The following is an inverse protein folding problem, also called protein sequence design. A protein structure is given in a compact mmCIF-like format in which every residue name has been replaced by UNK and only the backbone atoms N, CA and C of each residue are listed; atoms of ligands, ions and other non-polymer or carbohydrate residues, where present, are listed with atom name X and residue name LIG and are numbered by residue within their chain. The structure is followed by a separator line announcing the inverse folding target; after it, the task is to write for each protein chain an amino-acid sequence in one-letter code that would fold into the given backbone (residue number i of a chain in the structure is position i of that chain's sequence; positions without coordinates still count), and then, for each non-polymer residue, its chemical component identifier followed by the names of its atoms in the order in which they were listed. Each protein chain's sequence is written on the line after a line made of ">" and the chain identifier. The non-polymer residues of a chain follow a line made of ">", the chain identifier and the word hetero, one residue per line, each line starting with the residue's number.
data_IF_943420907355
#
_entry.id   IF_943420907355
#
_cell.length_a   1.000
_cell.length_b   1.000
_cell.length_c   1.000
_cell.angle_alpha   90.00
_cell.angle_beta   90.00
_cell.angle_gamma   90.00
#
_symmetry.space_group_name_H-M   'P 1'
#
loop_
_entity.id
_entity.type
_entity.pdbx_description
1 polymer ?
#
# COMPACT_ATOMS: atom_id res chain seq x y z
N UNK A 1 -0.10 17.93 38.60
CA UNK A 1 0.44 18.91 38.39
C UNK A 1 -1.20 19.48 37.13
N UNK A 2 -2.00 20.50 37.17
CA UNK A 2 -2.97 21.40 36.72
C UNK A 2 -2.49 21.17 35.27
N UNK A 3 -3.15 20.27 34.57
CA UNK A 3 -2.50 20.76 32.70
C UNK A 3 -3.67 21.80 32.91
N UNK A 4 -3.18 22.98 32.23
CA UNK A 4 -3.62 24.07 31.31
C UNK A 4 -4.15 23.85 30.45
N UNK A 5 -5.62 24.17 29.93
CA UNK A 5 -5.62 23.83 29.28
C UNK A 5 -5.88 25.26 27.75
N UNK A 6 -5.72 24.93 26.55
CA UNK A 6 -5.31 26.16 25.34
C UNK A 6 -7.11 27.07 25.02
N UNK A 7 -6.86 27.79 25.06
CA UNK A 7 -7.81 28.43 24.60
C UNK A 7 -8.36 28.60 23.38
N UNK A 8 -9.82 28.54 22.97
CA UNK A 8 -10.37 28.38 21.77
C UNK A 8 -9.16 28.93 20.60
N UNK A 9 -8.74 30.50 21.09
CA UNK A 9 -8.09 30.72 19.69
C UNK A 9 -6.40 30.30 19.84
N UNK A 10 -6.03 29.86 20.87
CA UNK A 10 -4.88 29.21 20.56
C UNK A 10 -4.68 27.86 19.91
N UNK A 11 -5.93 27.13 20.17
CA UNK A 11 -6.85 26.10 18.99
C UNK A 11 -6.85 26.52 17.57
N UNK A 12 -7.71 27.68 17.32
CA UNK A 12 -7.47 27.95 15.95
C UNK A 12 -5.67 28.45 15.34
N UNK A 13 -5.28 29.21 16.45
CA UNK A 13 -3.88 29.78 15.77
C UNK A 13 -2.77 28.22 15.98
N UNK A 14 -3.32 27.12 16.46
CA UNK A 14 -2.54 26.19 16.15
C UNK A 14 -2.88 25.17 14.75
N UNK A 15 -4.33 24.91 14.35
CA UNK A 15 -4.67 24.84 13.15
C UNK A 15 -4.16 25.84 11.81
N UNK A 16 -3.86 26.88 12.31
CA UNK A 16 -2.97 27.66 11.28
C UNK A 16 -1.60 27.26 11.22
N UNK A 17 -0.95 27.20 12.60
CA UNK A 17 0.27 26.52 12.09
C UNK A 17 0.37 25.29 11.97
N UNK A 18 -0.52 24.24 11.25
CA UNK A 18 -0.32 23.08 10.77
C UNK A 18 -0.71 23.41 9.64
N UNK A 19 -1.34 24.64 9.02
CA UNK A 19 -1.66 24.77 7.47
C UNK A 19 -0.14 25.10 7.07
N UNK A 20 0.30 26.32 7.61
CA UNK A 20 1.44 27.22 6.89
C UNK A 20 2.67 25.90 7.28
N UNK A 21 2.57 25.23 8.21
CA UNK A 21 3.91 24.02 8.25
C UNK A 21 4.77 24.57 9.31
N UNK A 22 4.38 25.72 10.31
CA UNK A 22 5.31 26.47 11.84
C UNK A 22 5.51 24.85 12.65
N UNK A 23 6.64 24.24 12.44
CA UNK A 23 6.68 23.36 13.38
C UNK A 23 7.13 23.99 14.49
N UNK A 24 8.23 24.92 14.69
CA UNK A 24 8.19 25.42 15.73
C UNK A 24 7.32 25.88 16.91
N UNK A 25 6.11 26.30 16.33
CA UNK A 25 4.82 27.28 16.93
C UNK A 25 4.02 25.62 17.27
N UNK A 26 4.03 24.64 16.50
CA UNK A 26 3.69 23.20 17.04
C UNK A 26 4.26 22.97 18.22
N UNK A 27 5.65 22.66 17.93
CA UNK A 27 6.59 22.49 19.01
C UNK A 27 6.21 23.47 20.42
N UNK A 28 6.24 24.46 20.60
CA UNK A 28 6.15 25.06 21.42
C UNK A 28 4.56 24.68 21.89
N UNK A 29 3.21 25.01 21.18
CA UNK A 29 1.83 24.52 21.70
C UNK A 29 2.27 22.92 22.20
N UNK A 30 3.06 22.23 21.93
CA UNK A 30 2.78 20.76 22.72
C UNK A 30 3.64 20.90 23.80
N UNK A 31 4.53 21.70 23.93
CA UNK A 31 5.72 21.78 25.00
C UNK A 31 5.08 22.84 26.13
N UNK A 32 3.80 23.49 25.87
CA UNK A 32 2.93 24.19 26.80
C UNK A 32 1.53 23.70 27.31
N UNK A 33 1.21 22.19 26.43
CA UNK A 33 -0.08 21.77 26.53
C UNK A 33 0.13 20.57 26.52
N UNK A 34 0.94 19.87 26.33
CA UNK A 34 1.45 18.39 25.54
C UNK A 34 0.34 18.31 24.35
N UNK A 35 0.72 16.55 24.47
CA UNK A 35 0.37 16.92 22.49
C UNK A 35 -1.21 16.31 22.53
N UNK A 36 -1.96 16.19 23.59
CA UNK A 36 -3.42 16.08 23.66
C UNK A 36 -4.03 16.54 22.66
N UNK A 37 -3.98 18.04 22.66
CA UNK A 37 -4.83 18.57 22.67
C UNK A 37 -4.66 18.54 20.70
N UNK A 38 -4.19 18.00 19.99
CA UNK A 38 -3.67 17.71 19.19
C UNK A 38 -4.62 16.89 18.19
N UNK A 39 -5.17 15.74 19.16
CA UNK A 39 -5.84 14.47 18.98
C UNK A 39 -7.76 14.91 18.58
N UNK A 40 -8.10 16.05 19.60
CA UNK A 40 -9.20 16.39 19.54
C UNK A 40 -9.52 17.44 18.81
N UNK A 41 -8.46 18.26 18.03
CA UNK A 41 -8.25 19.40 17.66
C UNK A 41 -9.16 19.41 16.21
N UNK A 42 -10.66 20.02 15.86
CA UNK A 42 -11.42 19.98 14.46
C UNK A 42 -11.79 21.59 14.71
N UNK A 43 -11.31 22.10 13.02
CA UNK A 43 -12.15 23.13 11.95
C UNK A 43 -13.87 22.72 12.23
N UNK A 44 -14.19 23.82 11.46
CA UNK A 44 -15.56 23.93 10.92
C UNK A 44 -16.14 22.68 10.07
N UNK A 45 -15.06 21.85 9.72
CA UNK A 45 -15.40 20.91 8.60
C UNK A 45 -15.06 20.09 8.90
N UNK A 46 -14.71 19.71 10.44
CA UNK A 46 -14.28 18.26 10.75
C UNK A 46 -12.49 17.84 10.48
N UNK A 47 -11.53 18.93 9.96
CA UNK A 47 -10.75 18.33 9.61
C UNK A 47 -9.75 18.75 10.75
N UNK A 48 -8.49 17.55 10.64
CA UNK A 48 -8.01 17.42 11.81
C UNK A 48 -6.72 18.14 11.61
N UNK A 49 -5.51 18.33 12.40
CA UNK A 49 -4.29 19.03 12.05
C UNK A 49 -3.65 18.04 11.40
N UNK A 50 -4.28 16.47 10.84
CA UNK A 50 -2.96 16.49 9.77
C UNK A 50 -4.25 16.28 8.47
N UNK A 51 -5.08 16.33 7.97
CA UNK A 51 -5.77 17.32 6.81
C UNK A 51 -4.57 18.60 6.71
N UNK A 52 -4.70 19.57 7.49
CA UNK A 52 -3.96 20.86 7.23
C UNK A 52 -2.15 20.66 6.92
N UNK A 53 -1.91 19.45 7.79
CA UNK A 53 -0.52 19.13 7.92
C UNK A 53 -0.16 18.91 6.22
N UNK A 54 -1.40 17.28 5.79
CA UNK A 54 -1.10 16.57 4.93
C UNK A 54 -1.33 17.05 3.46
N UNK A 55 -2.26 17.91 3.49
CA UNK A 55 -2.57 18.58 2.61
C UNK A 55 -2.10 19.60 1.84
N UNK A 56 -1.03 20.63 2.57
CA UNK A 56 -0.54 20.98 1.97
C UNK A 56 1.40 20.81 2.56
N UNK A 57 1.66 19.78 2.39
CA UNK A 57 3.21 19.05 1.96
C UNK A 57 3.91 18.94 2.92
N UNK A 58 3.33 19.59 4.44
CA UNK A 58 4.57 19.65 5.72
C UNK A 58 4.63 17.84 5.65
N UNK A 59 6.03 17.74 5.88
CA UNK A 59 6.43 16.38 5.70
C UNK A 59 7.23 16.50 7.11
N UNK A 60 7.90 17.15 7.61
CA UNK A 60 8.90 17.54 9.03
C UNK A 60 7.54 17.67 9.85
N UNK A 61 6.70 18.29 9.76
CA UNK A 61 5.61 18.25 10.52
C UNK A 61 5.00 17.36 10.84
N UNK A 62 4.59 16.40 9.78
CA UNK A 62 4.19 15.11 9.67
C UNK A 62 5.14 13.80 10.76
N UNK A 63 6.31 14.51 10.70
CA UNK A 63 7.25 13.18 11.27
C UNK A 63 6.98 13.72 12.81
N UNK A 64 7.55 14.78 12.84
CA UNK A 64 6.90 15.39 14.57
C UNK A 64 5.44 14.75 15.07
N UNK A 65 4.33 15.31 14.06
CA UNK A 65 3.19 15.05 14.62
C UNK A 65 2.86 13.79 14.50
N UNK A 66 3.47 12.96 13.95
CA UNK A 66 2.90 10.95 13.62
C UNK A 66 3.64 10.87 15.51
N UNK A 67 4.39 11.19 15.53
CA UNK A 67 5.56 10.73 16.77
C UNK A 67 4.54 10.98 17.88
N UNK A 68 3.69 11.64 18.10
CA UNK A 68 3.00 12.36 19.47
C UNK A 68 1.23 12.21 19.72
N UNK A 69 0.91 11.96 18.54
CA UNK A 69 -0.17 11.65 18.32
C UNK A 69 -0.71 10.14 18.31
N UNK A 70 -2.33 9.72 18.89
CA UNK A 70 -2.38 8.08 18.73
C UNK A 70 -2.54 7.85 16.91
N UNK A 71 -1.95 6.80 16.68
CA UNK A 71 -2.56 6.21 15.73
C UNK A 71 -3.33 6.20 14.55
N UNK A 72 -4.70 5.94 15.56
CA UNK A 72 -5.82 6.31 15.48
C UNK A 72 -6.78 7.75 14.62
N UNK A 73 -6.05 8.82 14.80
CA UNK A 73 -6.39 9.91 14.29
C UNK A 73 -5.51 9.73 12.76
N UNK A 74 -5.24 9.05 12.01
CA UNK A 74 -4.61 9.03 11.10
C UNK A 74 -5.77 8.65 9.69
N UNK A 75 -6.85 7.72 10.52
CA UNK A 75 -7.94 7.45 9.36
C UNK A 75 -9.39 8.23 9.76
N UNK A 76 -9.00 9.13 10.87
CA UNK A 76 -10.27 9.90 11.33
C UNK A 76 -10.65 10.64 9.63
N UNK A 77 -12.20 10.86 9.32
CA UNK A 77 -12.84 11.82 8.10
C UNK A 77 -13.00 12.79 8.65
N UNK A 78 -12.93 13.78 8.24
CA UNK A 78 -13.76 14.68 8.43
C UNK A 78 -15.32 14.81 7.13
N UNK A 79 -15.63 16.51 7.57
CA UNK A 79 -17.83 16.14 7.28
C UNK A 79 -17.54 15.73 5.24
N UNK A 80 -16.96 15.76 5.01
CA UNK A 80 -16.97 15.20 3.70
C UNK A 80 -16.58 13.83 3.25
N UNK A 81 -16.35 13.04 4.66
CA UNK A 81 -15.71 11.61 4.71
C UNK A 81 -14.18 11.37 3.85
N UNK A 82 -13.95 12.94 4.11
CA UNK A 82 -12.12 12.34 3.42
C UNK A 82 -11.53 12.39 4.46
N UNK A 83 -10.24 11.40 4.21
CA UNK A 83 -9.24 11.25 5.37
C UNK A 83 -8.23 12.50 4.71
N UNK A 84 -6.77 12.52 5.75
CA UNK A 84 -5.43 13.33 5.51
C UNK A 84 -4.66 12.72 3.89
N UNK A 85 -4.98 11.56 3.45
CA UNK A 85 -4.78 10.72 2.51
C UNK A 85 -5.01 11.37 0.97
N UNK A 86 -6.74 11.56 1.00
CA UNK A 86 -6.95 11.90 0.25
C UNK A 86 -6.63 13.71 -0.32
N UNK A 87 -6.55 14.24 0.71
CA UNK A 87 -6.04 15.79 0.61
C UNK A 87 -4.46 15.67 0.15
N UNK A 88 -3.64 14.98 0.86
CA UNK A 88 -2.43 15.13 0.36
C UNK A 88 -2.44 13.98 -1.61
N UNK A 89 -3.42 13.27 -1.77
CA UNK A 89 -3.49 12.84 -2.87
C UNK A 89 -3.85 14.03 -4.34
N UNK A 90 -5.18 14.76 -3.67
CA UNK A 90 -5.96 15.65 -4.09
C UNK A 90 -4.88 16.64 -4.58
N UNK A 91 -3.78 17.19 -3.69
CA UNK A 91 -3.19 18.18 -4.04
C UNK A 91 -1.37 17.82 -4.22
N UNK A 92 -1.06 16.65 -4.31
CA UNK A 92 0.08 16.22 -5.43
C UNK A 92 1.16 15.74 -4.33
N UNK A 93 0.99 15.83 -2.94
CA UNK A 93 1.77 15.36 -2.46
C UNK A 93 2.62 14.02 -1.68
N UNK A 94 2.97 13.37 -2.74
CA UNK A 94 3.66 12.12 -2.90
C UNK A 94 4.55 11.62 -1.44
N UNK A 95 5.25 12.22 -1.07
CA UNK A 95 5.84 12.08 0.13
C UNK A 95 5.23 11.72 1.39
N UNK A 96 4.22 13.14 1.45
CA UNK A 96 3.22 12.50 2.31
C UNK A 96 2.66 11.17 2.59
N UNK A 97 1.93 10.62 1.20
CA UNK A 97 1.23 9.76 1.49
C UNK A 97 1.88 8.48 1.60
N UNK A 98 3.59 8.47 1.13
CA UNK A 98 4.49 7.59 1.80
C UNK A 98 4.21 7.12 3.07
N UNK A 99 4.58 8.83 4.07
CA UNK A 99 4.82 8.42 5.35
C UNK A 99 3.70 7.99 5.71
N UNK A 100 2.21 8.63 5.46
CA UNK A 100 1.50 8.20 6.02
C UNK A 100 0.92 6.73 6.32
N UNK A 101 1.40 5.86 5.45
CA UNK A 101 1.58 4.76 4.82
C UNK A 101 2.71 3.88 5.87
N UNK A 102 3.08 4.79 6.07
CA UNK A 102 4.46 4.17 7.04
C UNK A 102 4.38 4.40 8.65
N UNK A 103 3.22 5.33 8.77
CA UNK A 103 3.41 5.36 10.67
C UNK A 103 3.27 4.50 10.98
N UNK A 104 3.68 4.14 12.27
CA UNK A 104 3.81 3.31 13.18
C UNK A 104 2.21 2.74 13.94
N UNK A 105 1.96 1.52 14.14
CA UNK A 105 0.52 1.24 14.37
C UNK A 105 -1.22 2.23 13.85
N UNK A 106 -0.41 2.71 12.45
CA UNK A 106 -1.95 3.44 11.99
C UNK A 106 -1.92 2.55 10.87
N UNK A 107 -3.04 2.75 10.16
CA UNK A 107 -4.13 1.63 9.37
C UNK A 107 -3.07 0.82 8.55
N UNK A 108 -1.73 1.87 7.54
CA UNK A 108 -1.14 1.42 6.54
C UNK A 108 -1.86 1.47 5.42
N UNK A 109 -1.63 0.79 4.45
CA UNK A 109 -2.42 0.44 3.23
C UNK A 109 -3.52 0.85 2.92
N UNK A 110 -4.28 0.18 4.21
CA UNK A 110 -5.41 0.13 4.55
C UNK A 110 -6.09 1.42 4.09
N UNK A 111 -5.68 2.92 4.07
CA UNK A 111 -5.65 3.85 3.88
C UNK A 111 -6.17 4.30 2.65
N UNK A 112 -5.50 3.77 1.81
CA UNK A 112 -5.68 3.79 0.23
C UNK A 112 -7.10 3.55 -0.02
N UNK A 113 -7.54 2.36 0.71
CA UNK A 113 -9.14 1.69 0.34
C UNK A 113 -10.22 2.61 0.41
N UNK A 114 -9.96 3.64 1.70
CA UNK A 114 -10.65 4.70 2.58
C UNK A 114 -11.84 5.46 1.18
N UNK A 115 -13.08 5.35 1.74
CA UNK A 115 -13.46 6.14 0.37
C UNK A 115 -14.23 7.51 0.91
N UNK A 116 -14.05 8.35 0.49
CA UNK A 116 -15.02 9.70 0.63
C UNK A 116 -16.51 10.01 0.10
N UNK A 117 -17.01 10.85 0.76
CA UNK A 117 -18.18 11.18 0.35
C UNK A 117 -19.36 10.99 -0.84
N UNK A 118 -18.18 11.67 -1.74
CA UNK A 118 -18.35 11.19 -3.22
C UNK A 118 -17.74 9.96 -3.86
N UNK A 119 -17.94 8.62 -2.71
CA UNK A 119 -17.27 7.79 -3.27
C UNK A 119 -15.60 7.20 -3.64
N UNK A 120 -15.02 8.35 -3.27
CA UNK A 120 -13.65 8.19 -4.17
C UNK A 120 -13.17 7.74 -2.97
N UNK A 121 -11.80 7.29 -3.46
CA UNK A 121 -10.30 7.07 -2.46
C UNK A 121 -9.57 8.00 -3.02
N UNK A 122 -8.29 7.92 -2.26
CA UNK A 122 -7.18 8.78 -2.62
C UNK A 122 -6.52 8.61 -4.13
N UNK A 123 -6.67 7.68 -4.67
CA UNK A 123 -6.59 7.29 -6.19
C UNK A 123 -7.61 7.95 -7.31
N UNK A 124 -9.06 7.93 -6.46
CA UNK A 124 -9.73 8.70 -7.22
C UNK A 124 -9.13 10.14 -7.42
N UNK A 125 -8.86 10.51 -5.94
CA UNK A 125 -8.91 11.99 -6.20
C UNK A 125 -7.53 12.57 -6.91
N UNK A 126 -6.89 11.80 -6.88
CA UNK A 126 -5.21 11.61 -7.64
C UNK A 126 -5.38 11.85 -9.35
N UNK A 127 -6.23 10.88 -9.84
CA UNK A 127 -7.28 11.01 -11.23
C UNK A 127 -7.55 11.95 -11.30
N UNK A 128 -8.34 12.75 -10.63
CA UNK A 128 -9.29 13.96 -10.77
C UNK A 128 -8.42 15.09 -10.81
N UNK A 129 -7.25 14.57 -10.00
CA UNK A 129 -6.25 16.27 -9.96
C UNK A 129 -5.40 16.02 -11.56
N UNK A 130 -5.64 14.72 -12.03
CA UNK A 130 -4.46 14.15 -13.39
C UNK A 130 -2.76 14.21 -12.80
N UNK A 131 -2.90 13.90 -11.84
CA UNK A 131 -1.30 13.31 -11.02
C UNK A 131 -0.86 11.88 -11.13
N UNK A 132 -0.44 11.99 -12.41
CA UNK A 132 -0.19 10.12 -12.93
C UNK A 132 0.93 10.02 -11.66
N UNK A 133 1.87 10.29 -11.22
CA UNK A 133 3.00 10.04 -10.50
C UNK A 133 2.14 9.41 -8.65
N UNK A 134 1.62 10.08 -8.25
CA UNK A 134 0.60 9.74 -7.30
C UNK A 134 -0.26 8.45 -7.91
N UNK A 135 -1.29 8.49 -8.47
CA UNK A 135 -1.79 7.96 -9.19
C UNK A 135 -1.28 5.86 -9.60
N UNK A 136 0.08 6.58 -10.46
CA UNK A 136 1.07 4.57 -10.32
C UNK A 136 1.46 4.61 -8.82
N UNK A 137 2.00 5.05 -8.25
CA UNK A 137 2.41 4.48 -6.77
C UNK A 137 1.17 4.12 -5.59
N UNK A 138 0.11 4.80 -5.90
CA UNK A 138 -0.85 3.82 -5.46
C UNK A 138 -1.47 2.52 -5.90
N UNK A 139 -1.12 2.38 -7.60
CA UNK A 139 -1.71 1.12 -8.33
C UNK A 139 -0.50 0.52 -7.88
N UNK A 140 0.26 0.63 -7.79
CA UNK A 140 1.54 0.17 -6.96
C UNK A 140 1.61 -0.38 -6.12
N UNK A 141 1.13 0.37 -4.70
CA UNK A 141 0.77 -0.16 -3.84
C UNK A 141 0.13 -1.65 -3.32
N UNK A 142 -1.14 -0.68 -3.71
CA UNK A 142 -2.71 -2.08 -4.39
C UNK A 142 -1.91 -3.16 -4.83
N UNK A 143 -0.95 -3.25 -5.57
CA UNK A 143 -0.77 -4.57 -6.13
C UNK A 143 0.16 -5.15 -5.27
N UNK A 144 0.92 -4.53 -4.45
CA UNK A 144 2.28 -5.63 -3.37
C UNK A 144 1.28 -6.28 -2.68
N UNK A 145 0.15 -5.97 -2.10
CA UNK A 145 -0.84 -6.54 -1.33
C UNK A 145 -1.70 -7.29 -1.50
N UNK A 146 -1.57 -7.59 -2.54
CA UNK A 146 -2.43 -8.29 -3.62
C UNK A 146 -1.19 -10.09 -3.92
N UNK A 147 0.04 -9.76 -3.99
CA UNK A 147 0.78 -10.45 -3.85
C UNK A 147 1.26 -11.28 -2.88
N UNK A 148 1.40 -10.31 -1.93
CA UNK A 148 1.80 -11.56 -0.39
C UNK A 148 0.62 -12.74 -0.34
N UNK A 149 -0.46 -12.07 -0.73
CA UNK A 149 -1.50 -13.65 -0.01
C UNK A 149 -1.22 -14.71 -1.56
N UNK A 150 -0.38 -14.28 -2.36
CA UNK A 150 -0.18 -15.75 -3.18
C UNK A 150 1.65 -16.65 -2.63
N UNK A 151 2.10 -16.99 -1.68
CA UNK A 151 2.34 -17.55 -1.25
C UNK A 151 2.34 -18.41 -0.02
N UNK A 152 1.45 -19.72 -1.06
CA UNK A 152 1.21 -20.77 -0.39
C UNK A 152 0.61 -21.86 -1.66
N UNK A 153 0.95 -21.44 -2.75
CA UNK A 153 0.59 -22.90 -3.84
C UNK A 153 1.73 -23.52 -4.12
N UNK A 154 2.25 -24.53 -3.65
CA UNK A 154 3.15 -25.57 -3.84
C UNK A 154 3.60 -25.55 -5.13
N UNK A 155 4.86 -24.98 -5.72
CA UNK A 155 5.58 -25.73 -6.64
C UNK A 155 6.08 -26.87 -6.65
N UNK A 156 5.63 -27.87 -6.26
CA UNK A 156 5.65 -29.36 -6.24
C UNK A 156 6.97 -29.52 -7.72
N UNK A 157 8.33 -29.33 -7.32
CA UNK A 157 9.33 -29.67 -8.40
C UNK A 157 9.21 -31.42 -8.27
N UNK A 158 8.79 -31.38 -9.67
CA UNK A 158 8.84 -32.89 -10.09
C UNK A 158 10.12 -33.09 -10.35
N UNK A 159 11.11 -33.26 -9.45
CA UNK A 159 12.11 -34.01 -10.15
C UNK A 159 12.36 -35.38 -10.17
N UNK A 160 13.10 -36.30 -10.55
CA UNK A 160 13.10 -37.73 -10.59
C UNK A 160 12.86 -38.46 -11.76
N UNK A 161 13.51 -38.71 -13.03
CA UNK A 161 13.04 -39.83 -13.77
C UNK A 161 12.57 -41.18 -12.86
N UNK A 162 11.30 -41.66 -13.29
CA UNK A 162 11.26 -42.70 -12.65
C UNK A 162 10.98 -43.51 -13.26
N UNK A 163 11.97 -44.99 -13.67
CA UNK A 163 11.69 -46.04 -14.65
C UNK A 163 10.45 -46.35 -14.38
N UNK A 164 8.93 -46.97 -15.05
CA UNK A 164 8.06 -46.93 -14.44
C UNK A 164 7.88 -48.51 -14.75
N UNK A 165 7.98 -49.48 -14.34
CA UNK A 165 7.43 -51.27 -14.41
C UNK A 165 6.45 -51.26 -14.28
N UNK A 166 5.24 -52.30 -15.30
CA UNK A 166 4.24 -52.54 -15.61
C UNK A 166 4.39 -54.15 -15.90
N UNK A 167 3.45 -54.68 -14.58
CA UNK A 167 3.28 -55.88 -14.63
C UNK A 167 1.72 -56.28 -15.43
N UNK A 168 1.77 -56.74 -16.33
CA UNK A 168 0.47 -57.71 -17.45
C UNK A 168 0.45 -58.61 -17.02
N UNK A 169 -1.25 -59.07 -15.98
CA UNK A 169 -1.51 -60.33 -16.07
C UNK A 169 -2.14 -60.98 -17.43
N UNK A 170 -1.75 -61.91 -18.33
CA UNK A 170 -2.77 -62.38 -19.30
C UNK A 170 -3.85 -63.30 -19.06
N UNK A 171 -4.66 -62.98 -19.59
CA UNK A 171 -6.20 -64.36 -19.54
C UNK A 171 -5.89 -65.78 -19.14
N UNK A 172 -4.82 -66.25 -18.99
CA UNK A 172 -4.50 -67.90 -18.60
C UNK A 172 -3.37 -67.15 -16.87
N UNK A 173 -3.33 -66.30 -16.34
CA UNK A 173 -2.57 -66.41 -15.12
C UNK A 173 -1.03 -65.64 -15.29
N UNK A 174 -0.39 -65.43 -16.29
CA UNK A 174 0.54 -65.34 -16.47
C UNK A 174 1.07 -64.12 -16.71
N UNK A 175 1.88 -63.22 -15.52
CA UNK A 175 2.07 -62.22 -15.33
C UNK A 175 3.75 -61.56 -16.19
N UNK A 176 3.45 -60.81 -17.04
CA UNK A 176 5.00 -60.52 -17.32
C UNK A 176 5.41 -58.76 -17.31
N UNK A 177 6.45 -58.42 -16.73
CA UNK A 177 7.00 -57.34 -15.88
C UNK A 177 7.61 -56.42 -17.48
N UNK A 178 7.37 -55.57 -17.45
CA UNK A 178 7.58 -54.22 -18.69
C UNK A 178 8.37 -53.07 -17.94
N UNK A 179 9.32 -52.48 -18.35
CA UNK A 179 10.19 -51.99 -17.90
C UNK A 179 9.87 -50.62 -18.71
N UNK A 180 9.90 -49.62 -18.79
CA UNK A 180 9.36 -48.54 -19.91
C UNK A 180 10.25 -47.48 -19.52
N UNK A 181 11.85 -46.54 -20.03
CA UNK A 181 12.31 -45.71 -20.14
C UNK A 181 12.19 -44.63 -20.81
N UNK A 182 11.42 -43.54 -20.79
CA UNK A 182 11.46 -42.52 -21.17
C UNK A 182 12.21 -41.86 -22.46
N UNK A 183 12.08 -42.23 -23.79
CA UNK A 183 13.25 -41.28 -24.41
C UNK A 183 12.57 -40.48 -25.11
N UNK A 184 13.34 -39.19 -24.64
CA UNK A 184 12.47 -37.76 -25.77
C UNK A 184 13.60 -37.48 -26.78
N UNK A 185 12.89 -37.75 -28.18
CA UNK A 185 13.62 -37.10 -29.47
C UNK A 185 13.48 -36.24 -29.78
N UNK A 186 14.71 -35.36 -29.69
CA UNK A 186 14.54 -33.86 -30.37
C UNK A 186 14.41 -34.10 -31.77
N UNK A 187 13.59 -32.84 -32.31
CA UNK A 187 13.72 -32.54 -34.04
C UNK A 187 15.21 -31.81 -34.43
N UNK A 188 15.95 -32.34 -35.23
CA UNK A 188 16.95 -31.68 -35.94
C UNK A 188 16.50 -31.16 -37.47
N UNK A 189 16.42 -29.83 -37.45
CA UNK A 189 16.98 -29.31 -38.55
C UNK A 189 17.81 -30.07 -39.33
N UNK A 190 18.01 -29.71 -40.62
CA UNK A 190 19.08 -29.80 -41.68
C UNK A 190 18.83 -29.93 -43.52
N UNK A 191 19.63 -27.83 -43.26
CA UNK A 191 19.82 -27.69 -44.55
C UNK A 191 20.03 -28.08 -45.72
N UNK A 192 19.89 -28.15 -46.79
CA UNK A 192 20.65 -27.62 -47.76
C UNK A 192 21.10 -29.22 -49.02
N UNK A 193 20.78 -29.03 -49.83
CA UNK A 193 20.87 -29.42 -51.51
C UNK A 193 22.11 -30.57 -52.06
N UNK A 194 21.76 -30.90 -53.41
CA UNK A 194 22.53 -31.36 -54.28
C UNK A 194 21.83 -32.38 -54.90
N UNK A 195 21.41 -32.02 -56.29
CA UNK A 195 21.81 -32.50 -57.73
C UNK A 195 21.34 -34.01 -58.03
N UNK A 196 20.65 -33.84 -59.58
CA UNK A 196 20.11 -34.98 -59.87
C UNK A 196 20.95 -35.96 -60.69
N UNK A 197 21.21 -37.28 -60.86
CA UNK A 197 20.37 -37.06 -62.67
C UNK A 197 19.35 -38.22 -62.89
N UNK A 198 18.40 -38.86 -63.88
CA UNK A 198 19.08 -39.25 -65.07
C UNK A 198 17.46 -38.53 -66.28
#
# INVERSE_FOLDING_TARGET
>A
MATILPTEEEKEELLLSCRYGDLEDIQAFVSKYGPQPLSDLRDEHGNTILHMICGNGHTDVLDYVGSVVPPTLISVQNSSQSTAMHWAALNQHLPIMQKLVALPGGPGIDLIDIKNSAGRSPLGEAEISGWQEGAQWLVQVMNIDTDEAKEEAGDDVIDGSQDVEVEIEDANGQIAKMKISGATGKPVDDDHAGSAPS
#
